data_IF_796221803251
#
_entry.id   IF_796221803251
#
_cell.length_a   1.000
_cell.length_b   1.000
_cell.length_c   1.000
_cell.angle_alpha   90.00
_cell.angle_beta   90.00
_cell.angle_gamma   90.00
#
_symmetry.space_group_name_H-M   'P 1'
#
loop_
_entity.id
_entity.type
_entity.pdbx_description
1 polymer ?
#
# COMPACT_ATOMS: atom_id res chain seq x y z
N UNK A 1 12.53 3.13 -62.45
CA UNK A 1 13.16 2.42 -61.48
C UNK A 1 12.04 3.88 -60.51
N UNK A 2 11.49 3.37 -59.74
CA UNK A 2 10.61 3.71 -58.95
C UNK A 2 11.13 4.04 -57.48
N UNK A 3 11.33 4.74 -56.82
CA UNK A 3 11.82 4.52 -55.27
C UNK A 3 10.48 4.54 -54.67
N UNK A 4 10.63 3.86 -53.80
CA UNK A 4 9.27 4.02 -52.74
C UNK A 4 10.22 4.29 -51.44
N UNK A 5 10.11 5.62 -50.71
CA UNK A 5 10.21 6.14 -49.40
C UNK A 5 9.33 5.63 -48.15
N UNK A 6 9.89 4.62 -47.32
CA UNK A 6 8.94 3.79 -46.86
C UNK A 6 8.94 5.00 -45.39
N UNK A 7 8.19 5.92 -44.86
CA UNK A 7 7.89 6.84 -43.65
C UNK A 7 7.95 6.00 -42.32
N UNK A 8 8.80 5.19 -41.98
CA UNK A 8 8.67 5.15 -40.50
C UNK A 8 7.62 5.93 -39.51
N UNK A 9 6.96 5.67 -38.82
CA UNK A 9 6.19 6.74 -37.98
C UNK A 9 7.03 6.16 -36.63
N UNK A 10 7.53 6.79 -35.40
CA UNK A 10 7.86 6.55 -34.31
C UNK A 10 6.59 6.99 -34.11
N UNK A 11 6.09 6.20 -33.34
CA UNK A 11 4.68 6.39 -31.85
C UNK A 11 5.76 6.68 -30.70
N UNK A 12 6.21 8.08 -30.42
CA UNK A 12 7.06 7.89 -29.30
C UNK A 12 5.14 8.10 -28.07
N UNK A 13 5.33 6.85 -27.39
CA UNK A 13 4.65 7.03 -26.07
C UNK A 13 5.02 7.81 -25.51
N UNK A 14 4.72 8.94 -24.83
CA UNK A 14 4.61 9.58 -24.37
C UNK A 14 4.05 9.02 -22.63
N UNK A 15 5.23 9.13 -21.54
CA UNK A 15 4.91 8.45 -20.39
C UNK A 15 4.19 9.17 -19.48
N UNK A 16 2.90 9.19 -19.07
CA UNK A 16 2.05 10.20 -18.93
C UNK A 16 3.23 10.19 -17.11
N UNK A 17 3.39 11.43 -16.40
CA UNK A 17 4.12 11.27 -15.02
C UNK A 17 2.93 11.12 -14.23
N UNK A 18 2.57 10.43 -13.34
CA UNK A 18 2.25 9.98 -12.55
C UNK A 18 1.84 11.05 -11.17
N UNK A 19 0.40 11.02 -10.70
CA UNK A 19 0.00 12.33 -9.79
C UNK A 19 0.66 11.98 -8.96
N UNK A 20 0.54 12.99 -8.14
CA UNK A 20 0.76 12.87 -6.38
C UNK A 20 -0.21 12.52 -5.72
N UNK A 21 -0.36 11.30 -5.01
CA UNK A 21 -1.15 10.66 -4.53
C UNK A 21 -2.00 11.81 -3.52
N UNK A 22 -3.51 11.95 -2.66
CA UNK A 22 -3.78 12.03 -1.74
C UNK A 22 -3.68 11.69 -0.75
N UNK A 23 -3.15 10.64 -0.44
CA UNK A 23 -2.73 8.87 0.20
C UNK A 23 -1.02 9.56 0.64
N UNK A 24 -1.09 10.19 2.27
CA UNK A 24 0.45 9.88 2.40
C UNK A 24 0.65 9.15 4.21
N UNK A 25 1.25 7.81 3.68
CA UNK A 25 2.00 7.49 4.86
C UNK A 25 2.55 7.76 5.71
N UNK A 26 2.60 6.76 7.04
CA UNK A 26 3.06 7.97 7.82
C UNK A 26 3.77 6.40 8.48
N UNK A 27 5.11 5.71 8.96
CA UNK A 27 5.67 4.85 9.36
C UNK A 27 5.02 5.03 11.30
N UNK A 28 4.97 3.63 11.57
CA UNK A 28 4.21 3.64 13.10
C UNK A 28 5.14 4.58 14.00
N UNK A 29 4.12 5.39 14.46
CA UNK A 29 4.75 6.30 15.87
C UNK A 29 6.07 7.59 15.23
N UNK A 30 5.78 7.82 13.65
CA UNK A 30 6.19 9.17 13.43
C UNK A 30 5.45 10.10 13.31
N UNK A 31 3.85 10.05 14.02
CA UNK A 31 3.30 10.93 14.47
C UNK A 31 3.41 11.94 15.48
N UNK A 32 4.03 12.73 15.96
CA UNK A 32 4.38 13.22 16.95
C UNK A 32 3.08 13.39 18.26
N UNK A 33 1.94 13.44 17.21
CA UNK A 33 0.60 13.78 18.14
C UNK A 33 -0.19 11.69 19.10
N UNK A 34 0.50 11.67 17.87
CA UNK A 34 0.00 9.79 18.27
C UNK A 34 0.90 9.47 18.97
N UNK A 35 2.45 9.75 19.08
CA UNK A 35 3.51 9.17 19.91
C UNK A 35 2.98 9.34 21.39
N UNK A 36 2.37 10.56 21.44
CA UNK A 36 2.60 11.23 22.83
C UNK A 36 0.84 10.50 23.57
N UNK A 37 0.34 9.61 22.72
CA UNK A 37 -1.08 9.34 23.19
C UNK A 37 -0.78 7.57 23.04
N UNK A 38 0.05 7.55 22.23
CA UNK A 38 0.42 5.81 22.42
C UNK A 38 -0.77 5.49 21.10
N UNK A 39 -0.95 6.24 20.20
CA UNK A 39 -2.00 5.69 19.20
C UNK A 39 -0.99 5.20 18.21
N UNK A 40 -1.79 4.43 17.13
CA UNK A 40 -1.48 3.99 16.30
C UNK A 40 -2.26 4.19 14.55
N UNK A 41 -1.73 4.51 13.97
CA UNK A 41 -2.37 4.49 12.22
C UNK A 41 -2.80 3.59 11.85
N UNK A 42 -1.85 2.58 12.26
CA UNK A 42 -1.94 0.77 11.50
C UNK A 42 -2.83 -0.05 11.98
N UNK A 43 -3.74 -0.54 11.44
CA UNK A 43 -4.13 -1.97 11.89
C UNK A 43 -3.93 -2.65 10.68
N UNK A 44 -3.78 -4.36 11.03
CA UNK A 44 -3.37 -5.56 10.10
C UNK A 44 -1.87 -6.35 10.63
N UNK A 45 -1.30 -6.62 10.11
CA UNK A 45 -0.34 -7.51 10.42
C UNK A 45 1.16 -7.28 10.03
N UNK A 46 2.08 -7.17 10.92
CA UNK A 46 3.54 -6.63 10.81
C UNK A 46 4.34 -8.49 10.69
N UNK A 47 5.25 -9.11 10.27
CA UNK A 47 5.83 -10.12 10.44
C UNK A 47 7.26 -10.25 10.36
N UNK A 48 8.07 -9.89 11.51
CA UNK A 48 9.17 -9.92 11.73
C UNK A 48 10.22 -10.74 10.85
N UNK A 49 10.92 -10.15 10.30
CA UNK A 49 12.44 -11.27 10.03
C UNK A 49 13.21 -10.84 9.56
N UNK A 50 14.03 -11.22 8.73
CA UNK A 50 15.09 -11.07 7.09
C UNK A 50 15.23 -10.86 6.24
N UNK A 51 15.71 -10.46 5.30
CA UNK A 51 15.73 -10.60 3.77
C UNK A 51 14.49 -10.14 2.90
N UNK A 52 13.62 -9.64 3.64
CA UNK A 52 12.40 -9.51 2.41
C UNK A 52 12.34 -9.37 1.45
N UNK A 53 12.17 -9.96 0.27
CA UNK A 53 12.34 -9.65 -1.03
C UNK A 53 11.41 -9.34 -1.85
N UNK A 54 10.05 -9.89 -1.36
CA UNK A 54 8.35 -10.07 -1.87
C UNK A 54 7.25 -9.72 -0.76
N UNK A 55 6.85 -9.05 -1.05
CA UNK A 55 5.14 -9.44 -0.11
C UNK A 55 4.58 -9.27 -1.20
N UNK A 56 2.91 -9.86 -0.89
CA UNK A 56 1.87 -9.87 -1.65
C UNK A 56 0.66 -10.28 -0.87
N UNK A 57 -0.68 -9.58 -1.42
CA UNK A 57 -2.25 -10.12 -0.77
C UNK A 57 -3.27 -9.43 -1.43
N UNK A 58 -3.90 -9.80 -2.44
CA UNK A 58 -5.13 -10.10 -2.75
C UNK A 58 -6.07 -9.20 -2.02
N UNK A 59 -7.05 -8.13 -2.19
CA UNK A 59 -7.96 -7.10 -1.64
C UNK A 59 -8.94 -7.21 -2.33
N UNK A 60 -10.27 -7.11 -1.75
CA UNK A 60 -11.62 -6.02 -2.36
C UNK A 60 -11.63 -4.86 -2.17
N UNK A 61 -11.38 -4.09 -2.82
CA UNK A 61 -12.00 -2.67 -2.47
C UNK A 61 -12.95 -2.05 -1.88
N UNK A 62 -12.86 -1.70 -0.79
CA UNK A 62 -14.51 -0.73 -0.06
C UNK A 62 -15.14 -0.26 -0.59
N UNK A 63 -16.76 0.00 -0.37
CA UNK A 63 -17.20 1.03 -0.65
C UNK A 63 -17.28 1.97 0.67
N UNK A 64 -16.55 3.21 0.71
CA UNK A 64 -17.19 3.80 1.60
C UNK A 64 -17.70 5.20 0.88
N UNK A 65 -18.09 5.02 -0.06
CA UNK A 65 -18.80 6.07 -0.72
C UNK A 65 -20.00 7.35 -0.05
N UNK A 66 -20.49 7.95 0.15
CA UNK A 66 -21.51 8.93 1.32
C UNK A 66 -20.98 9.03 2.48
N UNK A 67 -19.81 8.59 3.23
CA UNK A 67 -19.34 8.58 3.98
C UNK A 67 -18.68 10.76 4.27
N UNK A 68 -18.39 11.75 5.00
CA UNK A 68 -17.85 12.53 4.93
C UNK A 68 -17.02 12.20 3.89
N UNK A 69 -16.74 13.23 2.98
CA UNK A 69 -16.12 13.24 2.05
C UNK A 69 -14.60 13.59 1.96
N UNK A 70 -13.81 13.95 2.72
CA UNK A 70 -12.83 13.95 3.33
C UNK A 70 -12.56 12.64 4.54
N UNK A 71 -13.51 12.01 5.01
CA UNK A 71 -13.19 10.83 5.31
C UNK A 71 -12.23 10.03 4.43
N UNK A 72 -11.23 9.00 5.15
CA UNK A 72 -10.44 8.56 4.16
C UNK A 72 -9.98 6.98 4.78
N UNK A 73 -9.69 5.74 3.89
CA UNK A 73 -9.14 4.54 4.90
C UNK A 73 -7.89 4.28 3.42
N UNK A 74 -7.47 3.81 3.57
CA UNK A 74 -6.16 2.76 2.74
C UNK A 74 -5.82 1.24 3.72
N UNK A 75 -5.72 0.44 2.35
CA UNK A 75 -5.40 -0.45 2.57
C UNK A 75 -4.04 -0.76 1.28
N UNK A 76 -3.12 -1.74 1.81
CA UNK A 76 -1.62 -1.50 1.12
C UNK A 76 -0.61 -3.00 1.98
N UNK A 77 0.05 -3.18 1.26
CA UNK A 77 1.65 -4.53 1.58
C UNK A 77 2.90 -3.53 0.98
N UNK A 78 3.71 -3.80 2.36
CA UNK A 78 5.23 -3.27 2.28
C UNK A 78 6.02 -4.31 2.85
N UNK A 79 7.23 -3.54 2.40
CA UNK A 79 8.52 -3.98 3.26
C UNK A 79 9.22 -2.64 4.42
N UNK A 80 8.98 -3.06 5.67
CA UNK A 80 9.48 -2.31 5.90
C UNK A 80 8.57 -0.99 6.94
N UNK A 81 9.34 0.05 7.83
CA UNK A 81 8.58 0.88 7.75
C UNK A 81 7.81 1.03 9.60
N UNK A 82 8.50 -0.44 9.89
CA UNK A 82 7.53 -0.81 11.78
C UNK A 82 8.66 -0.98 12.72
N UNK A 83 9.65 -1.71 12.31
CA UNK A 83 10.88 -1.63 12.90
C UNK A 83 11.79 -0.53 12.05
N UNK A 84 12.21 -1.25 11.33
CA UNK A 84 13.13 -0.13 10.28
C UNK A 84 12.33 1.04 9.94
N UNK A 85 12.95 2.64 10.11
CA UNK A 85 12.54 3.69 10.16
C UNK A 85 13.55 4.64 9.17
N UNK A 86 14.20 3.96 7.85
CA UNK A 86 14.92 4.95 6.94
C UNK A 86 14.17 4.73 5.52
N UNK A 87 13.64 3.77 5.70
CA UNK A 87 12.45 3.25 4.25
C UNK A 87 11.57 2.25 4.27
N UNK A 88 10.63 2.52 3.74
CA UNK A 88 9.32 1.80 3.69
C UNK A 88 8.99 1.20 2.03
N UNK A 89 9.11 0.47 1.51
CA UNK A 89 8.57 0.39 0.16
C UNK A 89 7.05 -0.51 0.55
N UNK A 90 6.15 0.45 -0.44
CA UNK A 90 4.66 0.29 -0.08
C UNK A 90 3.80 0.51 -1.50
N UNK A 91 2.83 -0.28 -1.76
CA UNK A 91 1.74 0.21 -2.62
C UNK A 91 0.27 -0.82 -2.67
N UNK A 92 -0.40 0.21 -3.07
CA UNK A 92 -1.63 -0.08 -1.92
C UNK A 92 -3.23 1.23 -2.86
N UNK A 93 -4.12 1.15 -2.14
CA UNK A 93 -4.86 1.94 -2.30
C UNK A 93 -5.86 2.69 -1.49
N UNK A 94 -6.24 3.81 -1.65
CA UNK A 94 -7.02 4.62 -0.76
C UNK A 94 -8.43 4.77 -1.02
N UNK A 95 -9.40 4.58 -0.52
CA UNK A 95 -11.02 4.96 -0.31
C UNK A 95 -11.10 6.01 0.35
N UNK A 96 -12.05 7.61 -0.41
CA UNK A 96 -11.88 8.21 0.41
C UNK A 96 -13.88 8.26 0.15
N UNK A 97 -14.88 9.26 1.42
CA UNK A 97 -15.85 9.69 1.30
C UNK A 97 -17.03 10.03 -0.31
N UNK A 98 -16.10 10.81 -0.77
CA UNK A 98 -16.64 11.38 -1.94
C UNK A 98 -16.27 10.57 -3.20
N UNK A 99 -16.23 9.01 -2.59
CA UNK A 99 -16.74 8.04 -3.60
C UNK A 99 -15.25 7.83 -4.25
N UNK A 100 -14.34 8.71 -4.25
CA UNK A 100 -12.54 8.50 -4.85
C UNK A 100 -12.24 7.42 -4.79
N UNK A 101 -11.22 6.86 -5.45
CA UNK A 101 -10.36 5.89 -5.11
C UNK A 101 -9.39 5.94 -5.96
N UNK A 102 -7.96 5.53 -5.01
CA UNK A 102 -6.38 6.10 -5.66
C UNK A 102 -5.79 4.65 -5.54
N UNK A 103 -5.31 4.14 -6.76
CA UNK A 103 -4.32 3.31 -7.01
C UNK A 103 -3.03 4.22 -7.00
N UNK A 104 -2.00 3.35 -5.32
CA UNK A 104 -1.12 4.23 -5.46
C UNK A 104 0.16 3.50 -4.97
N UNK A 105 1.90 4.44 -5.08
CA UNK A 105 2.74 3.36 -4.64
C UNK A 105 3.64 4.58 -3.99
N UNK A 106 4.62 4.29 -3.36
CA UNK A 106 5.78 4.90 -2.43
C UNK A 106 6.92 3.95 -2.12
N UNK A 107 7.74 4.64 -1.64
CA UNK A 107 8.98 5.23 -1.06
C UNK A 107 9.12 5.62 0.05
N UNK A 108 8.94 5.72 1.52
CA UNK A 108 9.14 6.34 2.58
C UNK A 108 10.25 6.65 2.32
N UNK A 109 10.79 7.63 2.75
CA UNK A 109 9.96 8.84 3.18
C UNK A 109 9.58 10.38 1.73
N UNK A 110 10.31 9.84 0.62
CA UNK A 110 9.54 10.44 -0.50
C UNK A 110 7.77 9.85 -0.71
N UNK A 111 7.63 11.05 -1.34
CA UNK A 111 6.18 11.47 -1.73
C UNK A 111 5.52 10.32 -2.48
N UNK A 112 4.46 9.73 -1.85
CA UNK A 112 3.28 8.50 -2.82
C UNK A 112 2.77 9.48 -4.26
N UNK A 113 2.72 8.56 -4.68
CA UNK A 113 2.04 8.80 -6.34
C UNK A 113 0.83 8.02 -6.76
N UNK A 114 -0.07 8.43 -7.35
CA UNK A 114 -0.90 7.68 -8.25
C UNK A 114 -0.56 6.76 -9.61
N UNK A 115 -0.74 5.76 -10.08
CA UNK A 115 -1.01 5.07 -10.88
C UNK A 115 -1.88 5.59 -12.03
N UNK A 116 -1.91 6.76 -12.43
CA UNK A 116 -2.96 7.53 -12.92
C UNK A 116 -3.35 6.32 -14.80
N UNK A 117 -3.03 5.62 -15.01
CA UNK A 117 -3.56 5.05 -15.90
C UNK A 117 -3.91 3.41 -15.34
N UNK A 118 -4.35 3.61 -13.98
CA UNK A 118 -4.70 2.30 -13.66
C UNK A 118 -5.97 2.91 -12.61
N UNK A 119 -7.68 2.45 -13.47
CA UNK A 119 -8.80 2.93 -13.02
C UNK A 119 -9.28 1.72 -11.92
N UNK A 120 -9.38 1.94 -10.72
CA UNK A 120 -9.74 1.26 -10.00
C UNK A 120 -11.43 1.45 -9.45
N UNK A 121 -12.45 0.68 -9.01
CA UNK A 121 -13.71 0.99 -8.72
C UNK A 121 -13.98 0.34 -7.18
N UNK A 122 -14.72 0.80 -6.30
CA UNK A 122 -15.06 -0.15 -5.50
C UNK A 122 -15.57 -2.03 -5.76
N UNK A 123 -15.45 -2.54 -5.22
CA UNK A 123 -15.74 -3.96 -5.21
C UNK A 123 -14.77 -4.65 -6.67
N UNK A 124 -13.94 -3.98 -6.92
CA UNK A 124 -12.80 -4.22 -7.29
C UNK A 124 -11.43 -5.40 -6.41
N UNK A 125 -11.35 -6.66 -7.12
CA UNK A 125 -10.34 -7.04 -6.60
C UNK A 125 -9.23 -6.79 -6.95
N UNK A 126 -8.09 -6.61 -6.14
CA UNK A 126 -7.16 -6.37 -6.55
C UNK A 126 -5.89 -6.97 -5.67
N UNK A 127 -4.58 -7.44 -6.66
CA UNK A 127 -3.35 -8.18 -6.21
C UNK A 127 -2.67 -6.74 -6.37
N UNK A 128 -2.39 -6.86 -5.05
CA UNK A 128 -1.29 -6.15 -4.81
C UNK A 128 0.29 -6.41 -4.63
N UNK A 129 1.30 -5.98 -5.01
CA UNK A 129 3.10 -6.42 -4.43
C UNK A 129 3.93 -5.53 -4.86
N UNK A 130 4.93 -5.83 -3.68
CA UNK A 130 5.81 -5.11 -3.86
C UNK A 130 7.52 -6.07 -3.12
N UNK A 131 8.30 -5.83 -4.31
CA UNK A 131 9.20 -6.71 -4.44
C UNK A 131 10.67 -5.65 -4.43
N UNK A 132 11.65 -6.06 -3.50
CA UNK A 132 13.07 -5.07 -2.76
C UNK A 132 14.27 -6.02 -4.29
N UNK A 133 15.28 -5.05 -4.43
CA UNK A 133 16.03 -5.71 -5.77
C UNK A 133 17.24 -5.00 -4.78
N UNK A 134 17.48 -5.45 -2.96
CA UNK A 134 18.28 -4.92 -2.56
C UNK A 134 17.97 -3.84 -1.58
N UNK A 135 18.57 -2.46 -0.74
CA UNK A 135 18.12 -2.27 0.21
C UNK A 135 17.68 -0.39 -0.78
N UNK A 136 18.02 -0.24 -2.06
CA UNK A 136 18.01 0.98 -2.70
C UNK A 136 17.35 1.05 -3.70
N UNK A 137 16.47 -0.24 -3.93
CA UNK A 137 15.60 -0.23 -5.34
C UNK A 137 14.75 -1.39 -4.95
N UNK A 138 13.32 -1.39 -5.84
CA UNK A 138 12.64 -2.19 -6.42
C UNK A 138 11.45 -2.29 -7.12
N UNK A 139 10.39 -3.15 -6.76
CA UNK A 139 9.17 -2.80 -7.80
C UNK A 139 8.01 -2.91 -6.62
N UNK A 140 6.99 -2.11 -7.25
CA UNK A 140 5.37 -2.30 -6.63
C UNK A 140 4.58 -2.68 -7.74
N UNK A 141 3.75 -3.29 -7.73
CA UNK A 141 2.76 -3.56 -8.83
C UNK A 141 1.04 -3.55 -8.21
N UNK A 142 -0.13 -3.63 -8.65
CA UNK A 142 -0.78 -3.76 -8.63
C UNK A 142 -1.66 -4.59 -9.58
N UNK A 143 -2.21 -5.77 -9.96
CA UNK A 143 -3.24 -5.90 -10.58
C UNK A 143 -4.67 -6.16 -10.44
N UNK A 144 -5.41 -5.22 -11.32
CA UNK A 144 -7.01 -5.36 -10.62
C UNK A 144 -7.11 -6.81 -11.45
N UNK A 145 -7.84 -7.60 -10.85
CA UNK A 145 -8.05 -8.99 -11.18
C UNK A 145 -9.79 -9.41 -11.33
N UNK A 146 -10.12 -8.07 -11.20
CA UNK A 146 -11.44 -7.47 -11.85
C UNK A 146 -11.97 -7.43 -13.20
N UNK A 147 -10.70 -6.34 -13.48
CA UNK A 147 -10.78 -5.52 -14.89
C UNK A 147 -9.71 -6.35 -16.12
N UNK A 148 -8.75 -6.98 -15.33
CA UNK A 148 -7.57 -7.88 -15.96
C UNK A 148 -6.27 -6.70 -16.45
N UNK A 149 -6.41 -5.26 -15.34
CA UNK A 149 -5.51 -4.40 -15.55
C UNK A 149 -4.39 -4.45 -14.80
N UNK A 150 -3.42 -3.85 -15.26
CA UNK A 150 -2.45 -3.97 -14.28
C UNK A 150 -1.22 -2.60 -14.39
N UNK A 151 -0.72 -1.99 -13.10
CA UNK A 151 0.15 -1.14 -13.47
C UNK A 151 1.34 -1.52 -12.55
N UNK A 152 2.57 -0.61 -12.72
CA UNK A 152 4.07 -0.80 -11.81
C UNK A 152 4.86 0.19 -12.20
N UNK A 153 5.66 0.36 -10.70
CA UNK A 153 6.47 1.13 -10.55
C UNK A 153 7.87 0.42 -10.46
N UNK A 154 8.50 0.98 -10.63
CA UNK A 154 10.21 0.31 -10.53
C UNK A 154 11.26 1.52 -9.89
N UNK A 155 11.42 1.38 -8.62
CA UNK A 155 12.39 2.44 -7.70
C UNK A 155 13.67 2.09 -8.14
N UNK A 156 14.69 2.97 -8.61
CA UNK A 156 16.20 2.68 -8.50
C UNK A 156 16.85 3.99 -7.70
N UNK A 157 18.43 3.48 -7.68
CA UNK A 157 18.82 4.01 -6.93
C UNK A 157 18.12 4.82 -5.29
N UNK A 158 17.45 4.62 -4.87
CA UNK A 158 16.78 5.72 -3.88
C UNK A 158 17.68 5.80 -2.57
N UNK A 159 17.88 6.81 -2.13
CA UNK A 159 18.41 7.08 -1.25
C UNK A 159 18.78 6.95 0.25
N UNK A 160 17.00 6.01 0.49
CA UNK A 160 16.52 5.95 1.79
C UNK A 160 16.35 4.60 1.73
N UNK A 161 17.63 3.84 2.67
CA UNK A 161 17.54 2.17 2.59
C UNK A 161 16.63 1.71 3.41
N UNK A 162 16.04 0.33 2.85
CA UNK A 162 15.61 -0.77 3.29
C UNK A 162 16.40 -1.53 4.80
N UNK A 163 15.69 -2.01 5.40
CA UNK A 163 16.58 -2.87 6.06
C UNK A 163 16.25 -4.38 5.92
N UNK A 164 15.25 -4.42 4.95
CA UNK A 164 14.57 -5.98 4.79
C UNK A 164 13.58 -6.90 5.87
N UNK A 165 13.30 -5.95 7.18
CA UNK A 165 13.32 -6.93 8.66
C UNK A 165 11.99 -7.23 8.59
N UNK A 166 10.74 -6.26 8.15
CA UNK A 166 9.37 -6.18 8.33
C UNK A 166 8.68 -6.37 7.13
N UNK A 167 7.54 -7.18 6.89
CA UNK A 167 6.88 -7.67 5.95
C UNK A 167 5.34 -7.38 6.43
N UNK A 168 4.62 -6.42 5.80
CA UNK A 168 3.27 -6.08 6.10
C UNK A 168 2.02 -5.79 5.78
N UNK A 169 0.66 -6.75 6.16
CA UNK A 169 -0.60 -5.91 5.46
C UNK A 169 -1.26 -5.38 6.31
N UNK A 170 -1.53 -3.62 5.71
CA UNK A 170 -1.77 -2.67 6.52
C UNK A 170 -3.44 -2.09 6.20
N UNK A 171 -4.23 -1.80 7.25
CA UNK A 171 -5.37 -0.73 7.04
C UNK A 171 -4.86 0.40 8.14
N UNK A 172 -4.95 1.22 7.17
CA UNK A 172 -4.12 2.65 7.73
C UNK A 172 -5.44 3.96 7.45
N UNK A 173 -5.17 4.41 8.85
CA UNK A 173 -5.74 5.78 9.22
C UNK A 173 -4.92 6.96 8.62
N UNK A 174 -4.77 7.59 7.33
CA UNK A 174 -4.04 8.06 6.93
C UNK A 174 -3.84 9.84 7.17
N UNK A 175 -2.99 10.59 6.90
CA UNK A 175 -2.91 11.98 6.74
C UNK A 175 -3.03 12.26 5.24
N UNK A 176 -3.86 13.38 5.03
CA UNK A 176 -3.77 14.44 4.06
C UNK A 176 -2.52 15.39 4.28
N UNK A 177 -1.90 15.41 3.55
CA UNK A 177 -0.76 16.27 3.56
C UNK A 177 -0.31 16.65 5.33
N UNK A 178 -0.44 17.36 5.89
CA UNK A 178 0.40 17.55 7.52
C UNK A 178 -1.23 17.38 8.23
N UNK A 179 -2.25 17.19 7.64
CA UNK A 179 -3.44 16.98 8.39
C UNK A 179 -4.26 15.33 8.64
N UNK A 180 -4.59 14.84 9.78
CA UNK A 180 -5.29 13.58 9.49
C UNK A 180 -6.68 13.56 8.95
N UNK A 181 -7.24 12.56 8.39
CA UNK A 181 -8.41 12.89 8.11
C UNK A 181 -9.19 11.88 8.86
N UNK A 182 -10.44 11.78 8.50
CA UNK A 182 -11.67 11.06 9.26
C UNK A 182 -11.32 9.92 8.69
N UNK A 183 -11.06 8.88 9.78
CA UNK A 183 -10.95 7.19 9.75
C UNK A 183 -12.29 7.01 9.17
N UNK A 184 -12.91 6.77 6.92
CA UNK A 184 -13.69 5.84 7.06
C UNK A 184 -13.96 4.40 7.49
N UNK A 185 -15.21 4.48 7.82
CA UNK A 185 -15.72 2.71 8.09
C UNK A 185 -15.55 2.28 6.56
N UNK A 186 -14.28 1.28 6.66
CA UNK A 186 -14.20 0.74 5.27
C UNK A 186 -14.91 -1.20 5.48
N UNK A 187 -15.65 -1.16 6.59
CA UNK A 187 -16.61 -2.80 7.08
C UNK A 187 -15.34 -3.54 7.04
N UNK A 188 -15.19 -4.22 6.84
CA UNK A 188 -14.03 -5.67 6.44
C UNK A 188 -13.43 -5.19 5.13
N UNK A 189 -11.82 -5.52 5.70
CA UNK A 189 -11.07 -5.49 4.72
C UNK A 189 -10.01 -7.04 4.59
N UNK A 190 -10.47 -7.72 4.04
CA UNK A 190 -9.33 -8.68 3.80
C UNK A 190 -8.33 -9.15 3.16
N UNK A 191 -7.10 -9.29 3.01
CA UNK A 191 -5.59 -9.78 2.28
C UNK A 191 -5.91 -11.04 2.41
N UNK A 192 -5.92 -11.71 1.22
CA UNK A 192 -6.30 -13.37 1.09
C UNK A 192 -5.21 -13.27 0.29
N UNK A 193 -4.90 -15.09 -0.18
CA UNK A 193 -3.50 -15.04 -1.21
C UNK A 193 -2.35 -14.39 -0.44
N UNK A 194 -2.18 -13.66 0.87
CA UNK A 194 -0.96 -12.79 1.51
C UNK A 194 0.17 -14.03 2.14
N UNK A 195 1.17 -13.17 1.13
CA UNK A 195 2.70 -14.25 1.82
C UNK A 195 3.82 -13.20 1.26
N UNK A 196 4.83 -12.95 2.28
CA UNK A 196 6.23 -12.93 2.48
C UNK A 196 6.99 -14.00 1.94
N UNK A 197 8.31 -13.38 1.31
CA UNK A 197 9.45 -14.42 0.79
C UNK A 197 10.36 -13.08 1.25
N UNK A 198 11.65 -13.93 2.01
CA UNK A 198 12.79 -14.03 2.20
C UNK A 198 14.11 -14.62 2.83
N UNK A 199 14.92 -14.02 3.21
CA UNK A 199 15.94 -15.77 3.20
C UNK A 199 15.54 -16.78 3.99
N UNK A 200 14.12 -17.36 4.79
CA UNK A 200 13.88 -18.21 4.95
C UNK A 200 12.65 -18.68 4.39
N UNK A 201 12.30 -18.30 2.70
CA UNK A 201 11.70 -18.74 2.19
C UNK A 201 10.08 -17.94 1.81
N UNK A 202 9.02 -18.58 1.21
CA UNK A 202 7.69 -18.41 1.77
C UNK A 202 6.86 -18.70 2.81
N UNK A 203 6.73 -17.77 3.28
CA UNK A 203 5.80 -17.20 4.53
C UNK A 203 4.46 -16.87 4.20
N UNK A 204 3.61 -17.46 5.10
CA UNK A 204 2.15 -16.83 5.69
C UNK A 204 2.06 -15.27 6.38
N UNK A 205 1.25 -14.78 7.13
CA UNK A 205 0.94 -13.93 7.80
C UNK A 205 0.48 -14.89 9.15
N UNK A 206 1.19 -15.53 9.52
CA UNK A 206 0.56 -16.84 10.30
C UNK A 206 1.54 -16.76 11.50
N UNK A 207 0.95 -16.15 12.46
CA UNK A 207 2.29 -15.71 13.67
C UNK A 207 3.02 -14.59 13.90
N UNK A 208 2.35 -12.84 12.69
CA UNK A 208 2.51 -12.20 12.61
C UNK A 208 1.96 -11.54 14.07
N UNK A 209 2.78 -10.09 14.39
CA UNK A 209 2.46 -9.43 15.34
C UNK A 209 1.52 -8.46 15.04
N UNK A 210 0.03 -8.33 15.55
CA UNK A 210 -1.00 -7.63 15.06
C UNK A 210 -1.17 -6.65 15.68
N UNK A 211 -1.75 -5.16 14.95
CA UNK A 211 -1.61 -4.30 14.85
C UNK A 211 -3.25 -3.76 15.10
N UNK A 212 -3.62 -2.96 15.54
CA UNK A 212 -4.63 -1.94 15.76
C UNK A 212 -4.77 -0.62 15.47
N UNK A 213 -5.43 0.00 14.53
CA UNK A 213 -6.23 1.49 14.67
C UNK A 213 -6.18 1.64 15.65
N UNK A 214 -5.62 2.50 16.91
CA UNK A 214 -6.08 3.26 18.09
C UNK A 214 -6.34 5.01 17.68
N UNK A 215 -6.99 5.74 17.98
CA UNK A 215 -7.61 6.95 18.26
C UNK A 215 -7.68 7.25 19.44
N UNK A 216 -6.95 8.40 20.80
CA UNK A 216 -7.42 8.48 21.87
C UNK A 216 -7.47 7.30 22.79
N UNK A 217 -6.17 6.45 22.43
CA UNK A 217 -6.10 5.10 23.06
C UNK A 217 -6.91 3.84 22.72
N UNK A 218 -8.61 4.44 22.19
CA UNK A 218 -9.51 3.22 21.79
C UNK A 218 -9.50 2.70 20.33
N UNK A 219 -9.17 1.54 20.09
CA UNK A 219 -9.46 0.52 19.06
C UNK A 219 -10.50 1.21 17.99
N UNK A 220 -9.99 1.08 17.04
CA UNK A 220 -10.90 1.53 15.35
C UNK A 220 -10.84 0.43 14.93
N UNK A 221 -10.34 -0.92 15.16
CA UNK A 221 -9.90 -1.61 13.99
C UNK A 221 -9.82 -3.32 15.34
N UNK A 222 -10.49 -4.10 14.58
CA UNK A 222 -10.02 -5.76 15.26
C UNK A 222 -9.63 -6.30 14.05
N UNK A 223 -8.21 -6.54 14.30
CA UNK A 223 -7.86 -7.39 12.97
C UNK A 223 -6.99 -8.34 13.68
N UNK A 224 -6.42 -9.65 12.32
CA UNK A 224 -6.23 -11.09 12.88
C UNK A 224 -5.52 -11.24 11.29
N UNK A 225 -4.72 -12.61 11.79
CA UNK A 225 -3.80 -12.79 11.06
C UNK A 225 -3.93 -14.64 11.05
N UNK A 226 -3.70 -15.06 10.07
CA UNK A 226 -3.23 -16.55 9.74
C UNK A 226 -3.10 -17.32 8.56
N UNK A 227 -2.86 -18.55 8.45
CA UNK A 227 -2.12 -19.08 7.11
C UNK A 227 -2.84 -18.90 5.58
N UNK A 228 -4.82 -18.07 5.94
CA UNK A 228 -5.05 -17.85 4.42
C UNK A 228 -4.78 -16.27 4.35
N UNK A 229 -4.35 -15.31 5.38
CA UNK A 229 -4.27 -14.05 5.18
C UNK A 229 -4.89 -13.32 6.49
N UNK A 230 -4.91 -11.84 6.20
CA UNK A 230 -4.88 -10.97 7.08
C UNK A 230 -6.44 -10.45 7.04
N UNK A 231 -6.93 -10.26 7.87
CA UNK A 231 -8.38 -9.51 8.27
C UNK A 231 -8.66 -8.28 9.10
N UNK A 232 -9.10 -6.98 8.87
CA UNK A 232 -9.22 -6.45 9.52
C UNK A 232 -10.67 -5.77 9.30
N UNK A 233 -11.11 -5.41 10.70
CA UNK A 233 -12.54 -5.08 10.96
C UNK A 233 -12.79 -3.94 11.20
N UNK A 234 -13.61 -2.98 10.62
CA UNK A 234 -13.84 -1.46 11.64
C UNK A 234 -14.55 -1.77 12.55
N UNK A 235 -14.51 -0.64 13.83
CA UNK A 235 -14.88 -0.77 14.95
C UNK A 235 -15.53 -0.08 15.41
#
# INVERSE_FOLDING_TARGET
MKCSVALALTAAAAASADSMSRFQSRPVGNDISRRATGDSNWGGAVLEGSGWTHVTGTVTVPDVSGQAAEAGAAGWVGIDGSSCRTGLLQTGFAVFGDGKIEAWYEWFPQPSYTYDDLNVSAGDELRLSVYSHGLHGGNSTIENLTTGKAASHTFTDIPDALCLTDAEWIVEDFNQGDQPVAFANFGDMQFTDAYAEGDGGKVTPNGAQIMEVTVSGKPHTDCSANDVGVNCKYI
#
